data_IF_417415543809
#
_entry.id   IF_417415543809
#
_cell.length_a   1.000
_cell.length_b   1.000
_cell.length_c   1.000
_cell.angle_alpha   90.00
_cell.angle_beta   90.00
_cell.angle_gamma   90.00
#
_symmetry.space_group_name_H-M   'P 1'
#
loop_
_entity.id
_entity.type
_entity.pdbx_description
1 polymer ?
#
# COMPACT_ATOMS: atom_id res chain seq x y z
N UNK A 1 -14.33 17.81 -22.73
CA UNK A 1 -13.58 16.66 -22.52
C UNK A 1 -14.29 16.44 -21.27
N UNK A 2 -14.30 14.84 -20.81
CA UNK A 2 -14.85 14.30 -19.22
C UNK A 2 -14.12 14.65 -18.64
N UNK A 3 -13.91 14.95 -17.43
CA UNK A 3 -12.92 15.06 -16.25
C UNK A 3 -12.73 13.64 -15.62
N UNK A 4 -11.11 13.54 -15.73
CA UNK A 4 -10.65 12.33 -15.23
C UNK A 4 -10.27 12.24 -13.72
N UNK A 5 -11.14 11.50 -13.16
CA UNK A 5 -11.07 11.21 -11.53
C UNK A 5 -10.59 9.48 -11.22
N UNK A 6 -9.12 9.97 -10.59
CA UNK A 6 -8.47 8.51 -9.82
C UNK A 6 -9.02 8.36 -8.83
N UNK A 7 -9.14 7.23 -8.68
CA UNK A 7 -8.92 6.58 -6.98
C UNK A 7 -7.59 5.58 -7.09
N UNK A 8 -6.89 5.69 -5.91
CA UNK A 8 -5.83 4.93 -5.71
C UNK A 8 -6.71 4.35 -3.94
N UNK A 9 -6.18 3.41 -4.38
CA UNK A 9 -6.80 2.11 -2.84
C UNK A 9 -4.96 1.32 -2.40
N UNK A 10 -5.14 1.88 -1.35
CA UNK A 10 -4.03 1.38 -0.74
C UNK A 10 -4.32 -0.06 0.29
N UNK A 11 -3.39 -0.69 0.28
CA UNK A 11 -3.66 -2.19 0.71
C UNK A 11 -2.37 -2.43 1.90
N UNK A 12 -1.42 -3.09 1.35
CA UNK A 12 -0.45 -3.47 2.18
C UNK A 12 0.68 -2.26 2.05
N UNK A 13 0.42 -1.64 1.37
CA UNK A 13 1.88 -0.44 0.69
C UNK A 13 1.41 0.80 0.79
N UNK A 14 1.43 0.75 2.34
CA UNK A 14 0.98 2.47 3.10
C UNK A 14 2.40 3.28 2.46
N UNK A 15 2.62 3.43 1.72
CA UNK A 15 3.72 4.79 1.25
C UNK A 15 3.77 5.30 -0.12
N UNK A 16 3.94 6.86 0.43
CA UNK A 16 3.93 7.74 -0.55
C UNK A 16 5.19 7.99 -1.47
N UNK A 17 6.17 7.80 -1.09
CA UNK A 17 7.94 7.48 -1.73
C UNK A 17 7.87 6.02 -2.11
N UNK A 18 8.60 6.16 -3.17
CA UNK A 18 8.93 5.23 -4.22
C UNK A 18 7.29 4.21 -4.61
N UNK A 19 6.45 5.31 -4.96
CA UNK A 19 4.77 4.41 -4.99
C UNK A 19 4.68 5.30 -6.65
N UNK A 20 5.08 4.09 -7.83
CA UNK A 20 4.77 4.17 -9.17
C UNK A 20 3.18 5.18 -9.05
N UNK A 21 2.26 4.15 -8.85
CA UNK A 21 1.02 4.57 -8.99
C UNK A 21 0.00 5.79 -8.34
N UNK A 22 0.88 6.35 -7.66
CA UNK A 22 0.70 7.54 -6.98
C UNK A 22 1.36 8.26 -8.35
N UNK A 23 1.86 8.23 -8.23
CA UNK A 23 2.93 9.25 -9.10
C UNK A 23 2.21 9.16 -10.53
N UNK A 24 1.72 8.04 -11.23
CA UNK A 24 1.14 7.69 -12.17
C UNK A 24 -0.27 8.70 -12.21
N UNK A 25 -0.77 8.07 -10.85
CA UNK A 25 -2.12 9.00 -10.75
C UNK A 25 -2.05 10.71 -10.92
N UNK A 26 -1.22 11.02 -10.16
CA UNK A 26 -0.75 12.60 -9.99
C UNK A 26 -0.43 13.01 -11.27
N UNK A 27 -0.08 12.32 -12.50
CA UNK A 27 -0.02 12.83 -14.00
C UNK A 27 -1.54 12.55 -14.66
N UNK A 28 -2.19 11.03 -14.80
CA UNK A 28 -3.18 10.95 -15.62
C UNK A 28 -4.18 11.67 -14.79
N UNK A 29 -4.99 12.19 -14.20
CA UNK A 29 -6.31 12.51 -13.62
C UNK A 29 -6.02 14.15 -12.69
N UNK A 30 -7.72 14.51 -12.99
CA UNK A 30 -7.44 16.39 -12.63
C UNK A 30 -7.50 15.77 -10.99
N UNK A 31 -8.60 15.04 -10.67
CA UNK A 31 -8.98 14.98 -9.06
C UNK A 31 -8.37 13.44 -8.62
N UNK A 32 -8.06 13.47 -7.13
CA UNK A 32 -7.93 12.04 -6.87
C UNK A 32 -8.47 11.75 -5.34
N UNK A 33 -8.81 10.64 -5.08
CA UNK A 33 -9.58 10.16 -3.94
C UNK A 33 -8.71 8.77 -3.64
N UNK A 34 -7.90 8.84 -2.12
CA UNK A 34 -6.78 8.07 -1.51
C UNK A 34 -8.00 7.16 -0.82
N UNK A 35 -7.99 5.71 -0.73
CA UNK A 35 -8.88 5.14 0.11
C UNK A 35 -8.29 3.92 0.58
N UNK A 36 -7.91 3.39 1.86
CA UNK A 36 -7.20 2.65 2.57
C UNK A 36 -8.58 1.80 2.78
N UNK A 37 -8.36 0.70 2.35
CA UNK A 37 -9.03 -0.59 2.75
C UNK A 37 -8.18 -1.86 2.31
N UNK A 38 -8.07 -2.11 3.52
CA UNK A 38 -7.35 -3.71 4.33
C UNK A 38 -7.88 -4.64 3.95
N UNK A 39 -7.17 -5.89 3.51
CA UNK A 39 -8.07 -6.87 2.57
C UNK A 39 -8.69 -7.87 3.30
N UNK A 40 -8.64 -8.05 5.01
CA UNK A 40 -9.39 -8.74 5.63
C UNK A 40 -10.80 -8.28 5.55
N UNK A 41 -11.01 -6.94 5.20
CA UNK A 41 -12.53 -6.64 4.72
C UNK A 41 -12.74 -6.89 3.74
N UNK A 42 -12.24 -7.25 2.46
CA UNK A 42 -12.66 -7.65 1.59
C UNK A 42 -13.20 -9.34 1.48
N UNK A 43 -11.95 -9.98 2.24
CA UNK A 43 -12.35 -11.97 2.55
C UNK A 43 -13.52 -11.95 3.40
N UNK A 44 -13.95 -11.31 4.54
CA UNK A 44 -14.95 -11.17 5.53
C UNK A 44 -14.36 -12.52 6.33
N UNK A 45 -13.32 -13.00 6.47
CA UNK A 45 -12.52 -13.68 7.15
C UNK A 45 -11.98 -14.20 8.43
N UNK A 46 -12.25 -12.13 9.31
CA UNK A 46 -11.88 -11.77 10.24
C UNK A 46 -12.95 -13.08 11.78
N UNK A 47 -13.76 -13.87 10.46
CA UNK A 47 -14.16 -15.08 11.71
C UNK A 47 -13.85 -16.23 11.76
N UNK A 48 -13.17 -16.60 10.13
CA UNK A 48 -13.50 -17.91 9.77
C UNK A 48 -12.24 -18.86 10.48
N UNK A 49 -11.02 -18.31 10.59
CA UNK A 49 -10.02 -19.29 10.53
C UNK A 49 -9.58 -19.37 12.42
N UNK A 50 -9.83 -18.97 13.20
CA UNK A 50 -10.02 -19.25 14.69
C UNK A 50 -8.73 -18.77 15.10
N UNK A 51 -7.70 -18.04 14.55
CA UNK A 51 -6.63 -17.49 14.74
C UNK A 51 -6.68 -16.29 15.13
N UNK A 52 -7.18 -15.17 15.86
CA UNK A 52 -7.20 -13.57 15.56
C UNK A 52 -6.02 -12.84 14.94
N UNK A 53 -5.91 -12.28 14.80
CA UNK A 53 -4.50 -10.90 14.42
C UNK A 53 -3.96 -10.51 15.69
N UNK A 54 -3.02 -11.22 15.58
CA UNK A 54 -1.93 -10.51 17.14
C UNK A 54 -2.54 -9.09 17.42
N UNK A 55 -2.64 -8.36 18.63
CA UNK A 55 -2.70 -6.84 18.70
C UNK A 55 -1.63 -6.20 18.35
N UNK A 56 -0.43 -6.72 18.47
CA UNK A 56 0.76 -6.09 17.61
C UNK A 56 0.43 -5.56 16.04
N UNK A 57 -0.32 -6.80 15.31
CA UNK A 57 -0.56 -6.61 13.92
C UNK A 57 -1.33 -5.98 13.75
N UNK A 58 -2.57 -5.67 14.47
CA UNK A 58 -3.82 -4.52 14.25
C UNK A 58 -2.88 -2.93 14.78
N UNK A 59 -2.56 -3.25 15.68
CA UNK A 59 -1.76 -1.82 16.05
C UNK A 59 -0.83 -1.20 15.22
N UNK A 60 0.34 -1.91 14.54
CA UNK A 60 0.91 -1.60 13.71
C UNK A 60 0.38 -1.15 12.11
N UNK A 61 -0.26 -1.94 11.76
CA UNK A 61 -1.56 -2.19 10.53
C UNK A 61 -1.96 -0.43 10.99
N UNK A 62 -2.54 0.03 11.47
CA UNK A 62 -3.28 1.43 12.44
C UNK A 62 -2.33 2.06 12.13
N UNK A 63 -1.17 2.28 12.70
CA UNK A 63 -0.20 2.77 12.98
C UNK A 63 0.28 3.22 11.47
N UNK A 64 0.39 2.21 11.09
CA UNK A 64 1.11 2.20 8.77
C UNK A 64 -0.53 2.87 8.21
N UNK A 65 -0.98 2.60 8.12
CA UNK A 65 -2.70 3.78 7.97
C UNK A 65 -2.73 5.31 8.24
N UNK A 66 -2.34 5.62 9.90
CA UNK A 66 -2.18 6.64 9.76
C UNK A 66 -0.72 7.90 9.68
N UNK A 67 0.33 6.92 9.61
CA UNK A 67 1.42 7.35 8.92
C UNK A 67 1.44 8.20 7.32
N UNK A 68 0.86 7.13 6.78
CA UNK A 68 0.29 7.36 5.17
C UNK A 68 -0.77 8.46 5.62
N UNK A 69 -1.86 8.80 5.87
CA UNK A 69 -2.98 9.71 6.45
C UNK A 69 -2.18 10.93 6.66
N UNK A 70 -1.00 10.79 7.28
CA UNK A 70 -0.25 12.27 7.80
C UNK A 70 0.47 12.83 6.84
N UNK A 71 1.31 11.67 5.89
CA UNK A 71 1.90 11.70 4.81
C UNK A 71 1.09 12.69 3.82
N UNK A 72 -0.31 11.74 3.04
CA UNK A 72 -1.39 12.18 2.60
C UNK A 72 -1.80 13.94 2.87
N UNK A 73 -1.95 13.91 3.80
CA UNK A 73 -2.36 15.58 4.42
C UNK A 73 -1.27 16.92 4.22
N UNK A 74 0.32 15.94 4.18
CA UNK A 74 0.79 17.38 3.81
C UNK A 74 0.86 17.13 2.24
N UNK A 75 0.66 16.37 1.43
CA UNK A 75 0.11 16.93 0.07
C UNK A 75 -1.24 17.56 -0.32
N UNK A 76 -2.42 18.20 0.57
CA UNK A 76 -3.51 18.46 0.71
C UNK A 76 -4.57 17.08 0.59
N UNK A 77 -4.22 15.72 0.66
CA UNK A 77 -4.42 14.79 0.23
C UNK A 77 -5.72 14.82 1.67
N UNK A 78 -6.43 13.76 1.37
CA UNK A 78 -7.57 13.17 3.03
C UNK A 78 -7.71 11.50 2.60
N UNK A 79 -7.38 10.73 3.50
CA UNK A 79 -6.77 9.22 3.21
C UNK A 79 -8.87 8.54 4.27
N UNK A 80 -9.00 8.59 2.97
CA UNK A 80 -10.82 7.68 3.34
C UNK A 80 -10.31 6.37 3.90
N UNK A 81 -10.90 5.92 4.76
CA UNK A 81 -11.46 4.37 4.74
C UNK A 81 -12.49 4.20 4.69
N UNK A 82 -13.16 2.91 3.83
CA UNK A 82 -14.09 2.47 3.69
C UNK A 82 -14.31 1.36 4.49
N UNK A 83 -16.03 1.03 5.01
CA UNK A 83 -16.16 -0.38 5.02
C UNK A 83 -15.75 -1.50 4.83
N UNK A 84 -16.28 -2.05 3.68
CA UNK A 84 -16.05 -3.13 2.50
C UNK A 84 -16.29 -2.49 1.12
N UNK A 85 -16.14 -3.33 0.60
CA UNK A 85 -15.98 -3.45 -1.23
C UNK A 85 -17.24 -2.43 -1.44
N UNK A 86 -18.64 -2.80 -1.19
CA UNK A 86 -19.76 -2.05 -1.71
C UNK A 86 -19.71 -0.75 -1.10
N UNK A 87 -19.29 -0.65 -0.19
CA UNK A 87 -19.08 0.88 0.00
C UNK A 87 -17.64 1.31 -0.89
N UNK A 88 -16.74 0.97 -1.07
CA UNK A 88 -15.63 1.25 -2.20
C UNK A 88 -16.37 1.33 -3.48
N UNK A 89 -17.19 0.26 -3.99
CA UNK A 89 -17.81 0.33 -5.17
C UNK A 89 -18.95 1.60 -5.61
N UNK A 90 -19.59 1.83 -4.19
CA UNK A 90 -20.45 3.00 -3.80
C UNK A 90 -19.91 4.33 -4.21
N UNK A 91 -18.42 4.48 -3.57
CA UNK A 91 -18.25 5.83 -3.93
C UNK A 91 -17.25 5.76 -5.32
N UNK A 92 -16.75 5.01 -5.49
CA UNK A 92 -16.84 4.72 -7.60
C UNK A 92 -17.76 5.17 -8.17
N UNK A 93 -19.10 4.70 -8.04
CA UNK A 93 -20.67 5.12 -8.65
C UNK A 93 -20.70 6.48 -8.67
N UNK A 94 -20.72 6.81 -7.39
CA UNK A 94 -20.97 8.48 -6.99
C UNK A 94 -20.33 9.61 -7.29
N UNK A 95 -18.92 9.23 -7.39
CA UNK A 95 -17.47 10.05 -7.60
C UNK A 95 -17.49 10.24 -9.20
N UNK A 96 -18.05 9.02 -10.00
CA UNK A 96 -18.19 9.12 -11.54
C UNK A 96 -16.08 8.39 -11.92
N UNK A 97 -15.91 7.84 -10.78
CA UNK A 97 -14.44 7.50 -11.06
C UNK A 97 -13.89 7.03 -11.93
N UNK A 98 -13.13 7.23 -12.84
CA UNK A 98 -12.79 6.59 -14.33
C UNK A 98 -11.68 5.68 -14.23
N UNK A 99 -10.65 6.01 -13.09
CA UNK A 99 -9.58 5.32 -13.36
C UNK A 99 -8.98 5.08 -11.20
N UNK A 100 -8.83 3.35 -11.72
CA UNK A 100 -8.62 3.08 -10.39
C UNK A 100 -7.19 2.15 -9.96
N UNK A 101 -6.23 2.89 -9.31
CA UNK A 101 -4.53 2.84 -9.11
C UNK A 101 -4.43 2.12 -7.74
N UNK A 102 -4.15 0.52 -7.89
CA UNK A 102 -3.85 -0.31 -6.98
C UNK A 102 -2.79 -1.09 -7.45
N UNK A 103 -1.81 -1.47 -6.23
CA UNK A 103 -0.70 -2.02 -6.32
C UNK A 103 -0.99 -3.25 -6.37
N UNK A 104 -0.13 -4.08 -7.13
CA UNK A 104 -0.74 -5.92 -7.83
C UNK A 104 -0.19 -6.95 -6.49
N UNK A 105 -1.08 -7.75 -6.13
CA UNK A 105 -1.34 -8.81 -5.10
C UNK A 105 -1.13 -9.66 -5.73
N UNK A 106 -0.67 -10.85 -5.35
CA UNK A 106 -0.79 -12.41 -6.15
C UNK A 106 -1.89 -13.33 -5.25
N UNK A 107 -2.37 -12.56 -4.85
CA UNK A 107 -3.55 -13.59 -3.90
C UNK A 107 -4.89 -13.83 -4.23
N UNK A 108 -5.82 -15.04 -4.26
CA UNK A 108 -6.46 -15.08 -4.97
C UNK A 108 -7.88 -14.16 -4.34
N UNK A 109 -8.10 -13.57 -3.34
CA UNK A 109 -9.24 -12.90 -2.61
C UNK A 109 -9.25 -11.74 -3.09
N UNK A 110 -7.84 -10.94 -3.43
CA UNK A 110 -7.31 -9.32 -4.00
C UNK A 110 -7.92 -9.51 -5.15
N UNK A 111 -7.32 -10.46 -6.21
CA UNK A 111 -7.81 -10.51 -7.47
C UNK A 111 -9.41 -10.73 -7.60
N UNK A 112 -9.94 -11.50 -7.08
CA UNK A 112 -11.35 -11.30 -6.87
C UNK A 112 -12.17 -10.28 -6.38
N UNK A 113 -11.14 -9.58 -5.45
CA UNK A 113 -12.17 -8.14 -4.93
C UNK A 113 -11.84 -7.20 -6.48
N UNK A 114 -10.69 -7.14 -6.50
CA UNK A 114 -10.82 -6.64 -8.16
C UNK A 114 -11.40 -6.86 -9.64
N UNK A 115 -11.42 -8.04 -9.82
CA UNK A 115 -12.55 -8.22 -10.85
C UNK A 115 -13.71 -7.68 -10.16
N UNK A 116 -14.36 -8.36 -9.11
CA UNK A 116 -15.68 -7.58 -8.63
C UNK A 116 -16.12 -6.15 -9.08
N UNK A 117 -14.90 -5.42 -8.64
CA UNK A 117 -15.19 -3.80 -9.28
C UNK A 117 -14.85 -3.87 -10.74
N UNK A 118 -14.06 -4.45 -11.63
CA UNK A 118 -14.38 -4.37 -12.63
C UNK A 118 -15.43 -4.79 -13.86
N UNK A 119 -15.90 -5.90 -13.10
CA UNK A 119 -17.67 -6.52 -13.41
C UNK A 119 -18.55 -5.18 -13.44
N UNK A 120 -18.25 -4.75 -12.33
CA UNK A 120 -19.73 -3.55 -11.71
C UNK A 120 -19.19 -2.09 -11.89
N UNK A 121 -18.04 -1.60 -12.33
CA UNK A 121 -18.07 -0.35 -12.39
C UNK A 121 -16.90 -0.02 -13.56
N UNK A 122 -17.24 1.19 -14.75
CA UNK A 122 -16.42 1.13 -15.99
C UNK A 122 -15.63 1.87 -15.29
N UNK A 123 -14.36 0.96 -15.27
CA UNK A 123 -12.87 1.51 -14.75
C UNK A 123 -11.80 1.60 -15.44
N UNK A 124 -10.81 2.01 -15.64
CA UNK A 124 -9.30 1.46 -15.95
C UNK A 124 -8.51 1.83 -15.08
N UNK A 125 -8.14 0.58 -15.20
CA UNK A 125 -7.03 -0.49 -14.24
C UNK A 125 -5.99 -0.16 -13.68
N UNK A 126 -5.15 0.84 -13.07
CA UNK A 126 -3.88 0.50 -12.98
C UNK A 126 -3.62 -0.27 -12.11
N UNK A 127 -2.27 -1.04 -11.97
CA UNK A 127 -1.60 -2.32 -11.50
C UNK A 127 0.08 -2.13 -11.65
N UNK A 128 0.73 -2.23 -10.06
CA UNK A 128 2.07 -2.32 -10.60
C UNK A 128 2.44 -3.24 -9.73
N UNK A 129 4.01 -3.60 -9.67
CA UNK A 129 4.60 -4.06 -8.87
C UNK A 129 5.27 -3.32 -8.14
N UNK A 130 4.96 -3.57 -6.41
CA UNK A 130 6.25 -2.32 -5.53
C UNK A 130 6.61 -3.25 -4.42
N UNK A 131 6.32 -4.78 -4.52
CA UNK A 131 6.79 -5.35 -2.89
C UNK A 131 8.35 -5.84 -3.83
N UNK A 132 9.09 -5.78 -4.95
CA UNK A 132 10.28 -6.67 -5.29
C UNK A 132 11.60 -5.55 -5.82
N UNK A 133 12.49 -5.84 -5.01
CA UNK A 133 13.48 -4.85 -5.51
C UNK A 133 13.98 -4.88 -6.68
N UNK A 134 14.36 -5.91 -7.25
CA UNK A 134 13.83 -5.70 -9.08
C UNK A 134 12.96 -5.73 -9.87
N UNK A 135 12.55 -5.25 -10.93
CA UNK A 135 11.15 -5.60 -11.92
C UNK A 135 11.45 -6.39 -12.55
N UNK A 136 10.60 -7.07 -12.60
CA UNK A 136 10.33 -8.19 -13.69
C UNK A 136 11.04 -7.68 -15.07
N UNK A 137 11.27 -6.60 -15.59
CA UNK A 137 11.81 -6.29 -16.95
C UNK A 137 13.22 -6.15 -17.13
N UNK A 138 13.62 -6.11 -15.82
CA UNK A 138 14.92 -6.55 -14.91
C UNK A 138 16.11 -7.81 -15.05
N UNK A 139 14.89 -9.10 -14.94
CA UNK A 139 15.26 -10.26 -14.74
C UNK A 139 15.39 -11.10 -16.37
N UNK A 140 16.59 -11.73 -16.19
CA UNK A 140 17.72 -12.20 -17.54
C UNK A 140 16.80 -13.25 -18.10
N UNK A 141 15.47 -13.68 -17.26
CA UNK A 141 14.19 -14.96 -17.88
C UNK A 141 13.04 -14.49 -17.77
N UNK A 142 12.39 -15.12 -18.04
CA UNK A 142 11.09 -14.93 -18.64
C UNK A 142 10.56 -16.07 -17.11
N UNK A 143 8.45 -15.54 -16.94
CA UNK A 143 8.48 -15.93 -15.45
C UNK A 143 8.36 -18.04 -15.96
N UNK A 144 8.16 -18.65 -16.50
CA UNK A 144 8.80 -19.79 -17.10
C UNK A 144 9.91 -20.28 -17.22
N UNK A 145 11.08 -19.36 -17.11
CA UNK A 145 12.57 -19.70 -17.07
C UNK A 145 12.98 -19.61 -15.42
N UNK A 146 12.47 -19.19 -14.27
CA UNK A 146 12.30 -18.82 -12.81
C UNK A 146 13.03 -20.37 -12.62
N UNK A 147 14.12 -19.88 -12.05
CA UNK A 147 14.95 -20.86 -11.70
C UNK A 147 14.61 -21.73 -10.18
N UNK A 148 15.10 -23.22 -10.15
CA UNK A 148 14.28 -24.01 -9.38
C UNK A 148 15.05 -23.66 -7.71
N UNK A 149 16.04 -23.06 -7.69
CA UNK A 149 16.74 -22.63 -6.64
C UNK A 149 16.74 -21.08 -6.22
N UNK A 150 16.66 -20.88 -5.19
CA UNK A 150 17.43 -19.43 -4.82
C UNK A 150 18.69 -19.57 -4.72
N UNK A 151 19.52 -20.24 -4.96
CA UNK A 151 20.58 -19.94 -5.25
C UNK A 151 21.33 -19.94 -6.37
N UNK A 152 20.67 -20.57 -7.74
CA UNK A 152 20.67 -20.50 -8.88
C UNK A 152 19.66 -18.83 -9.29
N UNK A 153 18.93 -18.40 -8.82
CA UNK A 153 18.14 -17.33 -9.19
C UNK A 153 19.44 -15.96 -8.65
N UNK A 154 19.67 -16.40 -7.35
CA UNK A 154 20.39 -15.08 -6.82
C UNK A 154 22.14 -15.05 -7.85
N UNK A 155 22.45 -16.00 -8.39
CA UNK A 155 23.60 -15.75 -9.01
C UNK A 155 23.16 -15.19 -10.50
N UNK A 156 22.24 -15.54 -10.85
CA UNK A 156 22.01 -14.83 -12.32
C UNK A 156 21.66 -13.12 -11.87
N UNK A 157 20.87 -12.99 -10.67
CA UNK A 157 20.25 -11.17 -10.77
C UNK A 157 21.35 -10.14 -9.64
N UNK A 158 22.08 -10.98 -9.07
CA UNK A 158 23.24 -10.30 -7.86
C UNK A 158 24.06 -9.10 -8.44
N UNK A 159 24.22 -8.98 -9.96
CA UNK A 159 24.94 -8.27 -10.35
C UNK A 159 23.91 -7.02 -11.13
N UNK A 160 22.79 -7.43 -10.69
CA UNK A 160 21.65 -6.40 -11.80
C UNK A 160 22.12 -4.93 -10.86
N UNK A 161 21.99 -4.26 -11.88
CA UNK A 161 21.48 -2.69 -10.74
C UNK A 161 20.22 -2.39 -10.50
N UNK A 162 20.56 -2.13 -9.02
CA UNK A 162 19.11 -1.69 -8.80
C UNK A 162 18.42 -0.36 -8.91
N UNK A 163 17.24 -0.42 -9.51
CA UNK A 163 16.90 1.23 -9.55
C UNK A 163 16.48 2.01 -8.36
N UNK A 164 16.66 3.06 -8.61
CA UNK A 164 16.89 4.02 -7.59
C UNK A 164 15.25 4.27 -7.22
N UNK A 165 14.80 4.63 -5.97
CA UNK A 165 13.54 4.71 -5.55
C UNK A 165 13.35 6.08 -6.10
N UNK A 166 12.07 5.78 -6.74
CA UNK A 166 10.96 7.15 -7.34
C UNK A 166 10.50 8.27 -6.10
N UNK A 167 11.28 9.07 -6.38
CA UNK A 167 10.70 10.45 -5.44
C UNK A 167 9.45 10.23 -5.21
N UNK A 168 9.04 10.89 -4.09
CA UNK A 168 7.92 11.61 -3.74
C UNK A 168 6.91 12.40 -4.81
N UNK A 169 5.75 12.26 -5.49
CA UNK A 169 5.25 13.65 -6.38
C UNK A 169 5.22 14.97 -5.23
N UNK A 170 5.54 15.76 -6.20
CA UNK A 170 5.84 17.47 -5.50
C UNK A 170 4.01 17.60 -5.13
N UNK A 171 3.24 17.61 -5.91
CA UNK A 171 1.89 17.63 -5.45
C UNK A 171 0.92 16.58 -6.04
N UNK A 172 -0.35 16.37 -5.72
CA UNK A 172 -0.59 15.56 -6.21
C UNK A 172 -2.52 16.37 -6.17
N UNK A 173 -3.04 15.50 -7.32
CA UNK A 173 -4.11 16.59 -7.51
C UNK A 173 -5.71 16.76 -7.14
N UNK A 174 -6.25 17.51 -7.43
CA UNK A 174 -7.69 18.15 -6.04
C UNK A 174 -8.20 16.96 -5.36
N UNK A 175 -8.12 17.15 -4.29
CA UNK A 175 -8.73 15.83 -3.35
C UNK A 175 -10.29 16.10 -3.59
N UNK A 176 -11.69 15.21 -3.37
CA UNK A 176 -12.61 15.52 -3.36
C UNK A 176 -13.24 14.92 -2.16
N UNK A 177 -13.79 15.95 -1.74
CA UNK A 177 -14.55 15.45 -0.36
C UNK A 177 -15.62 13.98 -0.09
N UNK A 178 -15.46 13.27 0.52
CA UNK A 178 -16.46 11.96 0.75
C UNK A 178 -17.20 11.82 1.98
N UNK A 179 -18.50 11.46 1.82
CA UNK A 179 -19.21 11.80 3.25
C UNK A 179 -18.58 9.69 3.80
N UNK A 180 -17.39 9.88 4.53
CA UNK A 180 -16.99 8.60 4.75
C UNK A 180 -16.20 8.76 5.57
N UNK A 181 -15.65 7.63 6.25
CA UNK A 181 -15.03 7.96 7.75
C UNK A 181 -13.69 8.18 7.07
N UNK A 182 -12.71 9.04 7.61
CA UNK A 182 -11.20 8.91 7.06
C UNK A 182 -10.86 8.45 8.27
N UNK A 183 -8.89 7.91 8.18
CA UNK A 183 -8.26 7.54 8.76
C UNK A 183 -7.44 8.66 9.94
N UNK A 184 -7.29 8.40 10.65
CA UNK A 184 -7.55 9.78 11.63
C UNK A 184 -5.49 9.65 11.58
N UNK A 185 -4.69 10.57 11.44
CA UNK A 185 -3.62 11.21 11.19
C UNK A 185 -2.62 11.01 12.46
N UNK A 186 -1.64 10.43 12.60
CA UNK A 186 -0.70 10.17 13.44
C UNK A 186 -0.71 10.94 14.57
N UNK A 187 -0.31 12.59 13.94
CA UNK A 187 -0.55 13.39 15.22
C UNK A 187 -1.96 13.61 15.95
N UNK A 188 -3.23 12.84 15.48
CA UNK A 188 -4.67 12.93 16.10
C UNK A 188 -4.74 11.94 17.09
N UNK A 189 -3.85 10.87 16.71
CA UNK A 189 -3.92 9.46 17.66
C UNK A 189 -3.09 9.85 19.29
N UNK A 190 -3.75 9.67 20.09
CA UNK A 190 -3.58 10.18 21.27
C UNK A 190 -2.65 8.94 21.63
N UNK A 191 -1.39 9.44 22.47
CA UNK A 191 -0.30 8.53 23.13
C UNK A 191 -0.79 7.25 23.70
N UNK A 192 -2.06 7.70 24.68
CA UNK A 192 -2.75 6.79 25.96
C UNK A 192 -3.19 5.16 24.84
N UNK A 193 -4.03 5.40 23.02
CA UNK A 193 -4.09 4.29 22.97
C UNK A 193 -2.82 3.76 22.68
N UNK A 194 -2.10 3.98 22.08
CA UNK A 194 -0.50 2.85 22.68
C UNK A 194 0.11 2.75 23.61
N UNK A 195 -0.05 2.96 24.65
CA UNK A 195 0.11 2.53 25.82
C UNK A 195 -0.93 1.90 27.26
N UNK A 196 -2.26 1.21 26.62
CA UNK A 196 -2.99 0.73 27.71
C UNK A 196 -2.97 -0.79 26.58
N UNK A 197 -1.61 -1.87 26.50
CA UNK A 197 -1.38 -3.18 27.04
C UNK A 197 -0.07 -3.33 27.41
N UNK A 198 0.22 -3.88 28.71
CA UNK A 198 1.59 -4.13 29.38
C UNK A 198 2.66 -3.23 29.65
N UNK A 199 2.26 -3.14 31.22
CA UNK A 199 3.64 -3.15 31.82
C UNK A 199 4.75 -3.93 31.47
N UNK A 200 5.44 -3.73 30.27
CA UNK A 200 7.09 -4.13 29.84
C UNK A 200 7.75 -3.09 29.61
N UNK A 201 8.98 -2.08 30.36
CA UNK A 201 9.61 -1.56 29.65
C UNK A 201 10.75 -2.29 28.80
N UNK A 202 10.50 -2.15 27.84
CA UNK A 202 11.70 -2.48 27.04
C UNK A 202 11.92 -1.18 25.64
N UNK A 203 12.79 -0.09 26.05
CA UNK A 203 13.82 0.35 25.50
C UNK A 203 14.05 -0.37 24.26
N UNK A 204 13.44 0.02 22.95
CA UNK A 204 13.88 -0.14 21.74
C UNK A 204 14.73 1.08 21.22
N UNK A 205 15.94 0.86 21.06
CA UNK A 205 16.97 1.72 20.72
C UNK A 205 16.75 2.15 19.34
N UNK A 206 16.47 3.54 18.67
CA UNK A 206 16.18 3.98 17.52
C UNK A 206 17.73 4.13 16.90
N UNK A 207 18.73 2.97 16.19
CA UNK A 207 19.95 3.18 15.66
C UNK A 207 20.12 2.10 14.90
N UNK A 208 19.88 2.11 13.87
CA UNK A 208 20.67 0.75 12.37
C UNK A 208 20.79 1.28 11.76
N UNK A 209 20.13 2.37 10.74
CA UNK A 209 20.29 2.60 9.61
C UNK A 209 21.33 3.84 9.17
N UNK A 210 22.12 4.66 10.47
CA UNK A 210 23.06 5.68 10.21
C UNK A 210 24.28 5.85 10.72
N UNK A 211 24.93 4.83 11.22
CA UNK A 211 26.73 4.08 11.83
C UNK A 211 26.76 2.52 11.76
N UNK A 212 26.22 2.35 10.46
CA UNK A 212 27.81 0.63 10.44
C UNK A 212 27.94 0.50 8.75
N UNK A 213 29.47 0.32 8.12
CA UNK A 213 29.49 -0.24 6.99
C UNK A 213 28.86 -1.56 6.58
N UNK A 214 28.37 -1.88 5.67
CA UNK A 214 27.43 -2.79 5.04
C UNK A 214 28.04 -4.49 5.25
N UNK A 215 29.50 -4.65 5.87
CA UNK A 215 30.28 -5.35 5.84
C UNK A 215 30.05 -6.18 6.59
N UNK A 216 28.49 -6.07 8.07
CA UNK A 216 28.72 -7.63 9.07
C UNK A 216 26.98 -8.08 8.72
N UNK A 217 26.85 -8.02 7.98
CA UNK A 217 25.62 -8.83 7.53
C UNK A 217 25.66 -10.48 6.98
N UNK A 218 26.71 -10.98 7.72
CA UNK A 218 26.88 -12.58 8.03
C UNK A 218 28.36 -12.73 8.62
N UNK A 219 27.87 -13.12 10.11
CA UNK A 219 27.95 -14.54 10.48
C UNK A 219 26.98 -15.02 11.15
N UNK A 220 26.19 -16.21 11.34
CA UNK A 220 26.56 -17.00 12.29
C UNK A 220 26.15 -19.00 11.99
N UNK A 221 26.80 -19.14 12.18
CA UNK A 221 26.96 -20.39 11.74
C UNK A 221 25.89 -21.47 11.70
#
# INVERSE_FOLDING_TARGET
>A
MKKRIGLIWFGADCRIEDNNLLIRAARDVESLICVYLPYQKISGQDSEMGFGRSEHNKRFEHQSAANLAQSLASLEQVLYKPCDLTELAGIIKSQNVTDLYRAFHPGDYEKEGLQHLMENCDLEIHTAYSLSLLHESQLPFGKDKLPKTFTQFRKQVENLAVVRPLPSPDALPQHIELDVPRVCMLSEVNASIFYQSTVVKRKAKNTWLLTSSLSTLKPTS
#
